data_IF_302038824613
#
_entry.id   IF_302038824613
#
_cell.length_a   1.000
_cell.length_b   1.000
_cell.length_c   1.000
_cell.angle_alpha   90.00
_cell.angle_beta   90.00
_cell.angle_gamma   90.00
#
_symmetry.space_group_name_H-M   'P 1'
#
loop_
_entity.id
_entity.type
_entity.pdbx_description
1 polymer ?
#
# COMPACT_ATOMS: atom_id res chain seq x y z
N UNK A 1 -20.59 5.77 -14.18
CA UNK A 1 -21.10 4.27 -14.56
C UNK A 1 -19.93 4.33 -14.36
N UNK A 2 -18.59 4.21 -15.46
CA UNK A 2 -17.67 3.95 -15.40
C UNK A 2 -16.49 4.05 -14.37
N UNK A 3 -16.55 5.24 -13.43
CA UNK A 3 -15.77 5.17 -12.44
C UNK A 3 -16.48 4.27 -11.40
N UNK A 4 -17.47 4.31 -11.25
CA UNK A 4 -18.00 3.10 -9.95
C UNK A 4 -17.28 2.12 -10.65
N UNK A 5 -17.50 1.38 -11.86
CA UNK A 5 -16.64 0.03 -12.19
C UNK A 5 -15.47 0.28 -11.97
N UNK A 6 -14.90 1.26 -12.68
CA UNK A 6 -13.39 1.10 -12.11
C UNK A 6 -12.68 0.94 -10.65
N UNK A 7 -13.97 1.91 -9.99
CA UNK A 7 -13.60 1.52 -8.14
C UNK A 7 -13.95 -0.02 -7.58
N UNK A 8 -14.64 -0.25 -8.20
CA UNK A 8 -15.06 -2.00 -7.77
C UNK A 8 -14.18 -2.91 -7.91
N UNK A 9 -13.87 -2.66 -9.50
CA UNK A 9 -12.67 -3.54 -9.53
C UNK A 9 -11.13 -3.31 -8.96
N UNK A 10 -10.58 -1.81 -8.92
CA UNK A 10 -9.78 -1.67 -8.14
C UNK A 10 -9.72 -2.30 -6.72
N UNK A 11 -11.18 -2.15 -5.84
CA UNK A 11 -10.71 -2.55 -4.68
C UNK A 11 -10.86 -3.77 -4.29
N UNK A 12 -11.69 -4.41 -5.48
CA UNK A 12 -11.61 -6.54 -5.69
C UNK A 12 -10.50 -6.77 -5.82
N UNK A 13 -9.28 -6.14 -6.81
CA UNK A 13 -8.05 -6.45 -6.60
C UNK A 13 -7.23 -6.31 -5.51
N UNK A 14 -7.56 -5.10 -4.96
CA UNK A 14 -6.50 -4.81 -3.56
C UNK A 14 -7.12 -5.94 -2.18
N UNK A 15 -8.57 -5.91 -2.40
CA UNK A 15 -8.54 -6.98 -1.00
C UNK A 15 -8.15 -8.25 -1.62
N UNK A 16 -8.49 -8.62 -2.47
CA UNK A 16 -8.00 -10.00 -3.33
C UNK A 16 -6.66 -10.11 -3.11
N UNK A 17 -5.46 -9.29 -2.88
CA UNK A 17 -4.13 -9.18 -3.14
C UNK A 17 -3.82 -9.48 -1.18
N UNK A 18 -4.45 -8.39 -0.88
CA UNK A 18 -4.54 -8.25 0.70
C UNK A 18 -4.88 -9.68 1.39
N UNK A 19 -5.52 -10.20 0.94
CA UNK A 19 -6.09 -11.48 1.37
C UNK A 19 -5.26 -12.49 1.33
N UNK A 20 -4.60 -13.01 0.15
CA UNK A 20 -3.50 -13.75 -0.10
C UNK A 20 -2.15 -13.67 0.54
N UNK A 21 -1.83 -12.31 0.93
CA UNK A 21 -0.83 -12.54 2.05
C UNK A 21 -1.11 -12.44 3.11
N UNK A 22 -2.17 -12.38 3.34
CA UNK A 22 -2.29 -12.60 4.44
C UNK A 22 -3.15 -14.18 5.16
N UNK A 23 -3.33 -14.91 3.70
CA UNK A 23 -2.88 -16.39 3.70
C UNK A 23 -1.63 -16.95 3.94
N UNK A 24 -0.67 -16.56 2.98
CA UNK A 24 0.26 -17.20 2.69
C UNK A 24 0.73 -16.44 3.94
N UNK A 25 0.94 -15.73 5.07
CA UNK A 25 1.35 -15.01 6.02
C UNK A 25 1.17 -16.25 7.22
N UNK A 26 -0.17 -16.90 7.25
CA UNK A 26 -1.04 -17.53 8.32
C UNK A 26 -0.12 -18.88 7.74
N UNK A 27 0.04 -19.39 6.47
CA UNK A 27 0.16 -20.46 6.02
C UNK A 27 1.50 -20.90 6.39
N UNK A 28 2.50 -19.76 6.35
CA UNK A 28 4.08 -19.74 7.12
C UNK A 28 3.78 -20.27 8.61
N UNK A 29 2.76 -19.76 9.05
CA UNK A 29 3.34 -20.16 11.06
C UNK A 29 2.22 -21.07 11.27
N UNK A 30 2.18 -21.89 10.15
CA UNK A 30 1.22 -22.99 10.19
C UNK A 30 0.12 -22.82 11.18
N UNK A 31 -0.70 -22.20 10.63
CA UNK A 31 -1.94 -21.33 11.23
C UNK A 31 -2.93 -22.00 10.58
N UNK A 32 -3.20 -21.48 9.16
CA UNK A 32 -4.24 -21.65 7.95
C UNK A 32 -3.32 -22.71 6.95
N UNK A 33 -3.82 -23.60 6.39
CA UNK A 33 -3.55 -23.98 5.15
C UNK A 33 -3.61 -23.31 4.34
N UNK A 34 -2.54 -23.28 3.74
CA UNK A 34 -2.80 -22.03 2.24
C UNK A 34 -3.46 -22.72 1.11
N UNK A 35 -5.03 -22.52 1.07
CA UNK A 35 -5.83 -22.85 -0.26
C UNK A 35 -6.68 -21.33 -0.36
N UNK A 36 -7.70 -21.80 -1.42
CA UNK A 36 -8.73 -21.17 -1.72
C UNK A 36 -9.53 -20.75 -0.76
N UNK A 37 -9.97 -22.19 0.01
CA UNK A 37 -11.73 -21.79 0.68
C UNK A 37 -10.49 -21.25 2.27
N UNK A 38 -9.26 -21.16 2.48
CA UNK A 38 -9.09 -19.82 3.66
C UNK A 38 -8.91 -18.21 3.13
N UNK A 39 -8.87 -18.06 1.66
CA UNK A 39 -8.52 -16.93 1.29
C UNK A 39 -9.62 -16.47 0.96
N UNK A 40 -10.98 -17.37 0.81
CA UNK A 40 -12.13 -16.62 0.56
C UNK A 40 -12.75 -16.49 2.32
N UNK A 41 -12.42 -17.08 3.20
CA UNK A 41 -13.12 -16.91 4.47
C UNK A 41 -12.12 -15.90 4.83
N UNK A 42 -10.81 -15.42 4.50
CA UNK A 42 -10.24 -14.09 5.23
C UNK A 42 -10.72 -13.16 4.57
N UNK A 43 -11.69 -13.19 3.29
CA UNK A 43 -12.28 -12.06 2.19
C UNK A 43 -13.56 -11.75 3.08
N UNK A 44 -14.16 -12.58 3.50
CA UNK A 44 -14.86 -12.83 4.17
C UNK A 44 -15.28 -11.73 5.54
N UNK A 45 -13.95 -12.14 6.28
CA UNK A 45 -13.89 -11.49 7.85
C UNK A 45 -13.69 -10.38 6.89
N UNK A 46 -12.67 -9.84 6.44
CA UNK A 46 -12.34 -8.32 6.08
C UNK A 46 -13.65 -7.62 5.41
N UNK A 47 -14.17 -8.03 4.72
CA UNK A 47 -15.75 -7.42 4.25
C UNK A 47 -16.35 -7.18 5.38
N UNK A 48 -16.63 -8.26 6.20
CA UNK A 48 -17.79 -7.88 7.74
C UNK A 48 -17.14 -6.35 8.35
N UNK A 49 -15.51 -6.62 8.67
CA UNK A 49 -14.98 -5.71 9.55
C UNK A 49 -15.28 -4.25 8.94
N UNK A 50 -14.83 -4.43 7.06
CA UNK A 50 -15.21 -2.85 6.79
C UNK A 50 -16.89 -2.64 6.37
N UNK A 51 -17.43 -3.41 6.63
CA UNK A 51 -19.34 -3.45 6.30
C UNK A 51 -19.29 -2.71 8.00
N UNK A 52 -19.06 -2.95 8.96
CA UNK A 52 -19.43 -2.86 10.32
C UNK A 52 -18.72 -1.24 10.42
N UNK A 53 -17.83 -0.87 10.09
CA UNK A 53 -16.75 0.18 9.88
C UNK A 53 -17.67 1.08 9.46
N UNK A 54 -18.20 0.93 8.02
CA UNK A 54 -19.13 1.82 6.96
C UNK A 54 -20.33 2.31 7.92
N UNK A 55 -20.99 0.81 8.67
CA UNK A 55 -22.32 1.24 9.66
C UNK A 55 -21.74 2.25 10.27
N UNK A 56 -21.10 2.15 11.44
CA UNK A 56 -20.46 3.09 12.64
C UNK A 56 -20.06 4.28 11.94
N UNK A 57 -20.32 4.83 10.68
CA UNK A 57 -20.39 5.90 10.26
C UNK A 57 -18.38 6.60 10.16
N UNK A 58 -18.74 7.31 8.88
CA UNK A 58 -17.45 7.91 9.02
C UNK A 58 -16.51 8.65 9.93
N UNK A 59 -16.77 9.16 10.73
CA UNK A 59 -16.53 9.90 12.04
C UNK A 59 -15.63 9.06 12.99
N UNK A 60 -16.74 8.01 13.29
CA UNK A 60 -16.29 6.74 14.50
C UNK A 60 -16.10 5.82 13.84
N UNK A 61 -16.67 5.01 13.26
CA UNK A 61 -15.74 3.45 12.39
C UNK A 61 -14.30 3.78 11.49
N UNK A 62 -14.59 4.26 10.76
CA UNK A 62 -13.12 4.78 9.70
C UNK A 62 -11.75 5.30 10.64
N UNK A 63 -12.67 6.17 11.19
CA UNK A 63 -11.49 7.01 12.15
C UNK A 63 -10.64 5.73 13.41
N UNK A 64 -11.73 5.03 13.84
CA UNK A 64 -10.82 4.41 14.87
C UNK A 64 -9.99 3.09 13.95
N UNK A 65 -10.61 2.42 12.90
CA UNK A 65 -9.81 1.53 12.62
C UNK A 65 -8.51 2.34 11.89
N UNK A 66 -8.47 3.73 11.42
CA UNK A 66 -7.54 4.28 10.70
C UNK A 66 -5.98 4.71 11.72
N UNK A 67 -6.43 4.78 12.82
CA UNK A 67 -5.86 5.09 13.92
C UNK A 67 -5.21 4.00 14.34
N UNK A 68 -5.78 2.72 14.56
CA UNK A 68 -5.50 1.35 15.21
C UNK A 68 -4.30 1.16 14.37
N UNK A 69 -4.41 1.07 12.53
CA UNK A 69 -3.96 0.86 11.53
C UNK A 69 -2.30 1.61 12.06
N UNK A 70 -2.44 3.08 11.55
CA UNK A 70 -0.89 4.14 12.13
C UNK A 70 -0.48 3.65 13.32
N UNK A 71 -1.09 3.29 14.40
CA UNK A 71 -0.85 2.78 15.68
C UNK A 71 0.44 1.77 15.58
N UNK A 72 -0.45 0.51 14.87
CA UNK A 72 0.42 -0.80 14.70
C UNK A 72 1.59 -0.75 13.46
N UNK A 73 1.24 0.21 12.56
CA UNK A 73 2.74 0.47 11.83
C UNK A 73 3.99 1.15 12.73
N UNK A 74 3.57 2.25 13.43
CA UNK A 74 4.28 2.61 13.75
C UNK A 74 4.84 1.94 15.10
N UNK A 75 4.51 1.03 15.58
CA UNK A 75 4.65 -0.69 16.85
C UNK A 75 5.58 -1.16 15.83
N UNK A 76 5.41 -1.63 14.57
CA UNK A 76 5.97 -2.49 14.35
C UNK A 76 7.30 -1.91 13.36
N UNK A 77 7.18 -0.66 13.30
CA UNK A 77 8.31 -0.13 12.36
C UNK A 77 9.64 -0.09 13.69
N UNK A 78 8.86 0.81 14.56
CA UNK A 78 9.82 0.77 15.60
C UNK A 78 10.68 -0.53 16.46
N UNK A 79 9.78 -1.55 16.51
CA UNK A 79 9.96 -2.89 16.84
C UNK A 79 11.55 -3.18 15.86
N UNK A 80 11.20 -3.33 14.68
CA UNK A 80 12.05 -3.92 13.51
C UNK A 80 13.54 -2.76 13.58
N UNK A 81 13.42 -1.13 13.59
CA UNK A 81 14.35 -0.67 13.95
C UNK A 81 15.27 -0.53 14.61
N UNK A 82 14.51 -0.68 16.42
CA UNK A 82 15.37 -1.04 17.56
C UNK A 82 16.30 -2.37 17.54
N UNK A 83 15.15 -3.30 17.47
CA UNK A 83 15.56 -4.72 17.47
C UNK A 83 16.60 -5.37 16.21
N UNK A 84 16.40 -4.89 15.25
CA UNK A 84 17.16 -4.89 14.26
C UNK A 84 18.57 -4.59 14.05
N UNK A 85 19.02 -4.71 12.98
CA UNK A 85 20.48 -4.30 12.68
C UNK A 85 20.65 -2.58 12.52
N UNK A 86 19.92 -1.53 13.27
CA UNK A 86 20.10 -0.50 13.48
C UNK A 86 20.83 0.45 12.42
N UNK A 87 22.22 -0.02 12.74
CA UNK A 87 23.05 1.08 11.79
C UNK A 87 23.27 0.59 10.54
N UNK A 88 22.92 -1.15 9.81
CA UNK A 88 22.74 -1.15 8.60
C UNK A 88 21.69 -0.96 7.86
N UNK A 89 20.47 -0.45 8.79
CA UNK A 89 19.23 0.12 8.15
C UNK A 89 19.03 1.33 7.72
N UNK A 90 20.02 2.63 8.71
CA UNK A 90 20.36 3.37 8.17
C UNK A 90 21.32 4.02 7.02
N UNK A 91 22.31 3.26 7.12
CA UNK A 91 23.24 3.21 5.51
C UNK A 91 22.45 3.09 4.27
N UNK A 92 21.67 1.33 4.78
CA UNK A 92 20.82 1.31 3.71
C UNK A 92 19.57 2.19 3.34
N UNK A 93 19.32 3.03 4.17
CA UNK A 93 17.97 3.74 3.47
C UNK A 93 18.94 4.84 2.93
N UNK A 94 19.98 5.40 3.01
CA UNK A 94 20.30 6.41 3.17
C UNK A 94 20.60 6.37 1.67
N UNK A 95 21.94 5.08 1.08
CA UNK A 95 22.31 4.41 -0.05
C UNK A 95 20.72 4.37 -1.00
N UNK A 96 19.82 3.76 -0.45
CA UNK A 96 18.39 3.67 -1.07
C UNK A 96 17.89 4.30 -1.50
N UNK A 97 17.71 5.88 -1.10
CA UNK A 97 17.44 6.81 -1.39
C UNK A 97 18.22 7.79 -2.57
N UNK A 98 19.80 7.84 -2.70
CA UNK A 98 20.68 8.04 -3.19
C UNK A 98 20.48 7.58 -4.38
N UNK A 99 20.68 6.33 -4.26
CA UNK A 99 20.49 5.12 -5.63
C UNK A 99 19.42 5.31 -6.52
N UNK A 100 18.05 5.96 -5.77
CA UNK A 100 16.77 6.16 -6.19
C UNK A 100 16.81 7.48 -7.07
N UNK A 101 16.91 8.22 -6.59
CA UNK A 101 17.44 9.70 -7.13
C UNK A 101 18.57 9.88 -8.25
N UNK A 102 19.30 8.98 -8.34
CA UNK A 102 20.28 8.95 -9.09
C UNK A 102 20.14 8.24 -10.01
N UNK A 103 19.43 7.04 -10.24
CA UNK A 103 18.44 6.38 -11.20
C UNK A 103 17.06 6.55 -12.31
N UNK A 104 16.50 7.95 -11.25
CA UNK A 104 15.30 7.90 -11.43
C UNK A 104 14.90 7.64 -13.40
N UNK A 105 16.00 8.54 -13.72
CA UNK A 105 15.46 8.97 -15.19
C UNK A 105 15.46 7.41 -15.53
N UNK A 106 16.68 6.85 -15.59
CA UNK A 106 16.79 4.90 -16.38
C UNK A 106 15.82 3.94 -15.95
N UNK A 107 15.07 4.53 -14.37
CA UNK A 107 14.12 3.74 -14.25
C UNK A 107 12.93 3.93 -14.58
N UNK A 108 12.50 5.14 -14.76
CA UNK A 108 11.23 5.63 -15.33
C UNK A 108 10.67 5.28 -16.87
N UNK A 109 12.39 5.21 -17.62
CA UNK A 109 12.11 5.15 -19.04
C UNK A 109 12.87 3.45 -19.54
N UNK A 110 12.99 2.75 -18.42
CA UNK A 110 13.10 1.37 -18.75
C UNK A 110 12.15 0.77 -19.22
N UNK A 111 11.87 0.40 -20.57
CA UNK A 111 10.67 -0.28 -20.80
C UNK A 111 11.15 -2.10 -20.92
N UNK A 112 12.53 -2.64 -21.17
CA UNK A 112 12.63 -3.53 -21.39
C UNK A 112 12.63 -4.03 -23.12
N UNK A 113 12.16 -3.05 -23.94
CA UNK A 113 11.99 -3.10 -25.03
C UNK A 113 13.23 -4.23 -25.88
N UNK A 114 14.31 -4.42 -25.52
CA UNK A 114 15.02 -5.29 -26.33
C UNK A 114 15.15 -6.50 -25.70
N UNK A 115 14.48 -7.29 -24.10
CA UNK A 115 14.64 -8.27 -23.46
C UNK A 115 13.32 -9.07 -23.79
N UNK A 116 12.95 -10.40 -24.05
CA UNK A 116 12.17 -10.79 -24.35
C UNK A 116 11.69 -11.59 -22.39
N UNK A 117 11.60 -10.48 -21.76
CA UNK A 117 11.08 -11.03 -20.45
C UNK A 117 9.31 -10.38 -20.49
N UNK A 118 8.43 -11.30 -19.46
CA UNK A 118 7.02 -11.00 -18.71
C UNK A 118 7.20 -9.77 -17.82
N UNK A 119 8.23 -9.29 -16.98
CA UNK A 119 8.14 -8.40 -15.92
C UNK A 119 7.69 -7.01 -16.21
N UNK A 120 7.30 -6.31 -17.33
CA UNK A 120 6.61 -5.30 -17.60
C UNK A 120 5.02 -5.79 -17.66
N UNK A 121 4.94 -6.75 -18.15
CA UNK A 121 3.39 -7.11 -17.98
C UNK A 121 2.96 -7.70 -16.61
N UNK A 122 3.94 -8.41 -15.87
CA UNK A 122 3.61 -8.38 -14.48
C UNK A 122 3.98 -7.08 -13.55
N UNK A 123 4.14 -6.13 -13.38
CA UNK A 123 4.92 -5.03 -13.27
C UNK A 123 4.23 -3.56 -13.07
N UNK A 124 4.47 -3.43 -14.29
CA UNK A 124 4.26 -2.03 -14.71
C UNK A 124 3.24 -1.42 -15.20
N UNK A 125 2.66 -2.97 -15.88
CA UNK A 125 1.33 -2.40 -16.64
C UNK A 125 0.37 -2.93 -15.61
N UNK A 126 0.40 -4.25 -14.68
CA UNK A 126 -0.27 -4.36 -13.66
C UNK A 126 -0.27 -3.34 -12.75
N UNK A 127 0.93 -2.60 -12.54
CA UNK A 127 0.71 -1.45 -11.18
C UNK A 127 -0.24 -0.52 -11.48
N UNK A 128 0.15 0.09 -13.00
CA UNK A 128 -0.27 1.59 -13.78
C UNK A 128 -2.01 0.93 -13.93
N UNK A 129 -2.56 -0.06 -14.55
CA UNK A 129 -3.82 -0.53 -14.56
C UNK A 129 -4.67 -0.91 -13.07
N UNK A 130 -3.83 -1.17 -12.11
CA UNK A 130 -4.25 -0.98 -10.79
C UNK A 130 -4.58 0.74 -10.49
N UNK A 131 -3.55 1.28 -10.30
CA UNK A 131 -3.60 2.99 -10.04
C UNK A 131 -4.49 3.68 -10.80
N UNK A 132 -4.99 3.33 -12.05
CA UNK A 132 -5.80 4.00 -12.64
C UNK A 132 -7.45 2.91 -12.26
N UNK A 133 -7.55 2.19 -11.78
CA UNK A 133 -8.69 2.01 -11.43
C UNK A 133 -9.19 2.23 -10.34
N UNK A 134 -7.90 2.55 -9.66
CA UNK A 134 -8.17 2.91 -7.90
C UNK A 134 -8.38 4.61 -7.97
N UNK A 135 -7.82 5.42 -8.88
CA UNK A 135 -7.64 6.57 -9.53
C UNK A 135 -9.08 7.54 -8.44
N UNK A 136 -10.31 6.89 -9.52
CA UNK A 136 -11.20 7.90 -9.38
C UNK A 136 -11.59 7.83 -7.54
N UNK A 137 -11.73 6.97 -6.94
CA UNK A 137 -12.37 6.50 -5.45
C UNK A 137 -11.12 7.36 -4.79
N UNK A 138 -9.60 7.25 -4.58
CA UNK A 138 -8.69 8.03 -4.24
C UNK A 138 -8.90 9.18 -4.38
N UNK A 139 -8.85 9.84 -5.61
CA UNK A 139 -9.34 11.16 -5.83
C UNK A 139 -10.57 11.97 -5.37
N UNK A 140 -11.62 11.66 -5.46
CA UNK A 140 -12.77 11.58 -4.33
C UNK A 140 -12.62 11.80 -3.02
N UNK A 141 -11.90 11.03 -2.50
CA UNK A 141 -11.60 10.76 -1.00
C UNK A 141 -10.95 11.89 -0.47
N UNK A 142 -9.41 12.27 -1.34
CA UNK A 142 -8.57 13.43 -1.05
C UNK A 142 -9.15 14.37 -1.26
N UNK A 143 -10.23 14.92 -2.56
CA UNK A 143 -10.68 15.91 -2.44
C UNK A 143 -11.71 16.55 -1.61
N UNK A 144 -12.34 15.35 -0.71
CA UNK A 144 -13.34 15.61 0.33
C UNK A 144 -12.18 16.13 1.64
N UNK A 145 -11.46 15.28 2.33
CA UNK A 145 -10.77 16.00 3.19
C UNK A 145 -9.49 16.62 3.04
N UNK A 146 -9.30 17.40 1.85
CA UNK A 146 -8.57 18.60 1.64
C UNK A 146 -9.60 19.91 1.39
N UNK A 147 -11.14 19.53 1.80
CA UNK A 147 -11.91 21.30 1.52
C UNK A 147 -11.21 22.06 2.87
N UNK A 148 -10.89 23.39 2.05
CA UNK A 148 -10.79 24.22 2.85
C UNK A 148 -8.98 24.51 2.89
N UNK A 149 -8.08 23.81 2.90
CA UNK A 149 -7.34 23.51 2.43
C UNK A 149 -6.41 24.67 1.26
N UNK A 150 -4.98 25.13 1.34
CA UNK A 150 -4.41 25.69 0.11
C UNK A 150 -3.91 24.46 -0.48
N UNK A 151 -3.45 25.14 -2.09
CA UNK A 151 -3.12 23.67 -3.08
C UNK A 151 -1.81 23.52 -2.61
N UNK A 152 -0.72 24.31 -2.01
CA UNK A 152 0.34 23.74 -1.44
C UNK A 152 0.32 23.03 -0.35
N UNK A 153 -0.54 23.44 0.53
CA UNK A 153 -0.99 22.19 2.11
C UNK A 153 -1.07 20.47 1.18
N UNK A 154 -2.31 21.03 0.24
CA UNK A 154 -2.84 19.75 -0.54
C UNK A 154 -1.47 19.01 -0.85
N UNK A 155 -0.39 19.33 -1.97
CA UNK A 155 0.28 19.08 -2.60
C UNK A 155 1.52 18.47 -1.74
N UNK A 156 1.75 18.89 -0.53
CA UNK A 156 2.57 18.57 0.30
C UNK A 156 2.02 17.35 1.24
N UNK A 157 0.88 17.51 1.66
CA UNK A 157 0.09 15.98 2.37
C UNK A 157 -0.26 14.93 1.15
N UNK A 158 -0.52 15.21 0.30
CA UNK A 158 -0.42 13.80 -0.84
C UNK A 158 0.77 13.12 -1.20
N UNK A 159 1.42 14.24 -1.26
CA UNK A 159 2.98 13.85 -2.52
C UNK A 159 3.59 13.51 -1.80
N UNK A 160 4.47 14.55 -0.76
CA UNK A 160 5.49 14.20 -0.03
C UNK A 160 5.25 13.63 1.29
N UNK A 161 4.58 13.62 1.90
CA UNK A 161 4.21 12.61 3.40
C UNK A 161 4.14 11.65 2.83
N UNK A 162 3.30 11.18 2.25
CA UNK A 162 3.07 9.36 1.95
C UNK A 162 4.48 8.76 1.18
N UNK A 163 4.86 9.64 0.22
CA UNK A 163 6.40 9.24 -0.45
C UNK A 163 7.46 9.39 0.42
N UNK A 164 7.62 10.02 1.41
CA UNK A 164 8.74 10.15 2.63
C UNK A 164 8.32 8.89 3.77
N UNK A 165 6.90 8.69 4.02
CA UNK A 165 6.81 7.28 4.72
C UNK A 165 7.05 5.84 3.86
N UNK A 166 6.54 5.95 2.69
CA UNK A 166 6.57 5.15 1.98
C UNK A 166 8.76 4.54 1.89
N UNK A 167 9.46 5.40 1.62
CA UNK A 167 10.89 5.35 1.52
C UNK A 167 11.53 4.83 3.09
N UNK A 168 10.98 5.49 4.12
CA UNK A 168 11.29 4.92 5.96
C UNK A 168 10.86 3.29 5.80
N UNK A 169 9.35 3.18 5.79
CA UNK A 169 8.75 1.86 5.59
C UNK A 169 9.77 0.68 4.81
N UNK A 170 9.81 0.89 3.31
CA UNK A 170 10.46 0.39 2.56
C UNK A 170 12.08 -0.29 3.10
N UNK A 171 12.71 1.32 3.24
CA UNK A 171 14.23 1.12 4.02
C UNK A 171 14.24 0.34 4.90
N UNK A 172 13.07 0.25 6.13
CA UNK A 172 13.49 0.04 7.20
C UNK A 172 13.14 -2.26 6.86
N UNK A 173 11.86 -2.07 6.36
CA UNK A 173 11.89 -3.52 6.00
C UNK A 173 12.29 -4.33 5.02
N UNK A 174 13.12 -3.54 4.18
CA UNK A 174 13.49 -4.19 2.78
C UNK A 174 15.08 -4.17 3.37
N UNK A 175 15.67 -3.64 4.15
CA UNK A 175 17.26 -4.01 5.09
C UNK A 175 16.84 -4.35 6.52
N UNK A 176 16.07 -5.34 6.70
CA UNK A 176 15.97 -6.00 8.41
C UNK A 176 16.62 -7.58 8.08
#
# INVERSE_FOLDING_TARGET
VIAIIATIFGIATSLGLGANQINSGLGYMEVLEENFMSTVGIVIVITLMGLISVVLGLKVGIKILSQMNIILCIIFLSFIFLFGPTSYILDGLLQNIGSYIQNLLSLSTNTQGYLNSSWQNGWTLYYYSWWFAWSPFVGLFIARISYGRSIREFLIGVVLVPSSIVFLWMGVFGNA
#
